data_IF_666738030293
#
_entry.id   IF_666738030293
#
_cell.length_a   1.000
_cell.length_b   1.000
_cell.length_c   1.000
_cell.angle_alpha   90.00
_cell.angle_beta   90.00
_cell.angle_gamma   90.00
#
_symmetry.space_group_name_H-M   'P 1'
#
loop_
_entity.id
_entity.type
_entity.pdbx_description
1 polymer ?
#
# COMPACT_ATOMS: atom_id res chain seq x y z
N UNK A 1 -7.86 -5.61 2.93
CA UNK A 1 -8.35 -6.78 3.48
C UNK A 1 -8.18 -6.39 4.75
N UNK A 2 -6.46 -6.61 5.46
CA UNK A 2 -6.01 -6.66 6.88
C UNK A 2 -6.32 -5.47 7.32
N UNK A 3 -6.58 -4.11 6.72
CA UNK A 3 -6.87 -2.76 7.34
C UNK A 3 -8.43 -2.79 7.93
N UNK A 4 -9.03 -3.42 6.73
CA UNK A 4 -10.57 -3.06 6.84
C UNK A 4 -11.08 -4.51 8.27
N UNK A 5 -10.16 -5.36 8.08
CA UNK A 5 -10.28 -6.51 9.37
C UNK A 5 -10.38 -6.29 10.45
N UNK A 6 -9.15 -5.51 10.51
CA UNK A 6 -8.63 -5.05 11.94
C UNK A 6 -9.60 -3.59 12.34
N UNK A 7 -10.00 -2.98 11.57
CA UNK A 7 -11.12 -1.64 11.93
C UNK A 7 -12.04 -2.32 13.10
N UNK A 8 -12.75 -3.12 12.01
CA UNK A 8 -14.19 -3.82 12.08
C UNK A 8 -13.68 -4.83 13.35
N UNK A 9 -12.65 -5.38 13.78
CA UNK A 9 -12.73 -5.90 15.14
C UNK A 9 -12.27 -4.80 16.32
N UNK A 10 -11.79 -3.86 15.89
CA UNK A 10 -12.04 -2.47 16.50
C UNK A 10 -13.01 -2.03 17.38
N UNK A 11 -14.10 -1.63 16.04
CA UNK A 11 -15.53 -1.21 16.00
C UNK A 11 -16.25 -2.67 17.16
N UNK A 12 -16.10 -3.95 16.74
CA UNK A 12 -16.63 -5.26 17.75
C UNK A 12 -16.39 -4.92 19.29
N UNK A 13 -14.89 -4.81 19.39
CA UNK A 13 -14.57 -4.32 20.51
C UNK A 13 -14.86 -3.01 21.49
N UNK A 14 -15.25 -2.11 20.90
CA UNK A 14 -15.90 -0.89 21.51
C UNK A 14 -15.03 -0.28 21.88
N UNK A 15 -13.56 -0.34 20.95
CA UNK A 15 -12.23 0.38 20.48
C UNK A 15 -12.45 1.58 19.74
N UNK A 16 -13.44 1.43 18.99
CA UNK A 16 -13.89 2.06 18.14
C UNK A 16 -15.19 2.66 17.89
N UNK A 17 -15.38 4.01 18.12
CA UNK A 17 -16.84 4.08 18.10
C UNK A 17 -17.49 3.96 16.40
N UNK A 18 -18.36 3.93 16.04
CA UNK A 18 -19.38 4.23 14.84
C UNK A 18 -19.94 5.76 15.16
N UNK A 19 -19.63 6.30 14.30
CA UNK A 19 -21.02 7.14 14.09
C UNK A 19 -22.44 6.77 13.98
N UNK A 20 -23.08 7.62 14.45
CA UNK A 20 -25.04 7.47 14.69
C UNK A 20 -25.20 6.93 13.17
N UNK A 21 -26.71 6.66 13.37
CA UNK A 21 -26.99 5.65 12.10
C UNK A 21 -27.05 6.98 11.34
N UNK A 22 -28.01 8.04 11.29
CA UNK A 22 -28.37 8.85 10.76
C UNK A 22 -26.78 9.69 10.17
N UNK A 23 -25.78 10.14 10.60
CA UNK A 23 -24.73 10.49 10.14
C UNK A 23 -24.31 9.45 9.30
N UNK A 24 -24.18 8.14 9.54
CA UNK A 24 -23.32 7.03 8.42
C UNK A 24 -24.74 7.13 7.21
N UNK A 25 -25.87 7.54 7.06
CA UNK A 25 -26.94 7.17 6.03
C UNK A 25 -26.33 8.49 5.60
N UNK A 26 -26.38 9.96 6.07
CA UNK A 26 -25.67 10.93 5.23
C UNK A 26 -24.44 11.15 4.57
N UNK A 27 -23.75 10.10 4.99
CA UNK A 27 -22.52 10.27 4.45
C UNK A 27 -22.67 8.68 3.19
N UNK A 28 -23.02 8.03 3.29
CA UNK A 28 -23.18 7.37 1.88
C UNK A 28 -24.30 8.26 1.19
N UNK A 29 -25.05 8.80 1.82
CA UNK A 29 -26.05 9.67 0.32
C UNK A 29 -25.65 10.87 -0.05
N UNK A 30 -24.62 11.29 0.53
CA UNK A 30 -23.50 12.01 -0.35
C UNK A 30 -22.45 11.28 -1.08
N UNK A 31 -21.87 10.16 -0.69
CA UNK A 31 -21.34 9.18 -1.71
C UNK A 31 -21.63 9.57 -2.80
N UNK A 32 -23.02 8.96 -2.61
CA UNK A 32 -23.43 8.67 -3.73
C UNK A 32 -24.46 10.05 -4.54
N UNK A 33 -24.21 10.83 -4.49
CA UNK A 33 -24.74 12.04 -4.56
C UNK A 33 -23.07 12.28 -5.47
N UNK A 34 -22.27 12.79 -4.86
CA UNK A 34 -20.81 12.71 -5.03
C UNK A 34 -20.69 11.62 -6.74
N UNK A 35 -20.65 10.49 -6.90
CA UNK A 35 -20.87 9.56 -7.72
C UNK A 35 -21.75 9.84 -8.92
N UNK A 36 -22.93 10.44 -8.95
CA UNK A 36 -23.67 10.81 -9.72
C UNK A 36 -23.54 12.58 -10.45
N UNK A 37 -23.18 13.10 -9.73
CA UNK A 37 -22.36 14.24 -10.55
C UNK A 37 -21.34 14.54 -10.83
N UNK A 38 -20.17 13.40 -10.99
CA UNK A 38 -19.10 12.80 -11.54
C UNK A 38 -19.39 11.67 -12.73
N UNK A 39 -20.74 11.71 -12.84
CA UNK A 39 -21.63 10.70 -13.98
C UNK A 39 -20.74 9.00 -13.68
N UNK A 40 -20.38 8.64 -12.67
CA UNK A 40 -19.82 7.74 -12.24
C UNK A 40 -21.27 6.42 -12.46
N UNK A 41 -20.73 5.50 -12.90
CA UNK A 41 -22.03 4.19 -13.27
C UNK A 41 -21.74 3.94 -11.61
N UNK A 42 -23.19 2.98 -11.25
CA UNK A 42 -23.49 2.32 -9.81
C UNK A 42 -22.50 1.36 -9.78
N UNK A 43 -22.25 0.35 -10.69
CA UNK A 43 -21.67 -0.76 -10.89
C UNK A 43 -20.01 -0.24 -9.99
N UNK A 44 -19.55 0.98 -10.35
CA UNK A 44 -18.61 1.56 -10.24
C UNK A 44 -18.33 1.88 -8.52
N UNK A 45 -19.40 1.63 -7.45
CA UNK A 45 -19.54 2.26 -6.11
C UNK A 45 -18.19 1.43 -5.58
N UNK A 46 -17.73 0.41 -5.45
CA UNK A 46 -16.63 -0.26 -4.81
C UNK A 46 -15.38 -0.09 -5.74
N UNK A 47 -15.06 0.45 -6.75
CA UNK A 47 -14.12 1.25 -7.37
C UNK A 47 -13.19 2.06 -6.89
N UNK A 48 -12.17 1.45 -5.73
CA UNK A 48 -11.41 2.47 -4.88
C UNK A 48 -10.75 3.21 -5.50
N UNK A 49 -9.94 3.31 -7.16
CA UNK A 49 -9.32 4.23 -7.87
C UNK A 49 -10.14 5.14 -8.23
N UNK A 50 -9.18 6.82 -7.38
CA UNK A 50 -7.94 6.71 -7.55
C UNK A 50 -7.99 7.08 -5.82
N UNK A 51 -9.15 6.91 -4.34
CA UNK A 51 -9.38 7.15 -3.81
C UNK A 51 -8.68 6.11 -2.58
N UNK A 52 -8.33 5.25 -3.22
CA UNK A 52 -7.46 4.29 -2.62
C UNK A 52 -6.80 4.78 -0.93
N UNK A 53 -5.81 5.59 -1.69
CA UNK A 53 -4.47 6.16 -0.36
C UNK A 53 -5.33 6.82 0.68
N UNK A 54 -6.15 7.50 0.39
CA UNK A 54 -6.70 8.11 1.26
C UNK A 54 -7.68 7.33 2.40
N UNK A 55 -8.11 6.04 1.79
CA UNK A 55 -8.79 5.46 2.26
C UNK A 55 -8.34 4.35 3.60
N UNK A 56 -6.81 3.89 3.04
CA UNK A 56 -5.99 3.24 3.68
C UNK A 56 -5.39 4.21 4.70
N UNK A 57 -4.85 5.52 4.52
CA UNK A 57 -4.54 6.16 5.34
C UNK A 57 -5.59 6.45 6.52
N UNK A 58 -6.65 6.71 6.16
CA UNK A 58 -7.71 6.89 7.05
C UNK A 58 -8.27 5.52 7.85
N UNK A 59 -8.05 4.01 7.05
CA UNK A 59 -8.16 3.16 8.35
C UNK A 59 -6.60 3.07 9.11
N UNK A 60 -5.90 3.56 8.89
CA UNK A 60 -4.72 3.45 9.33
C UNK A 60 -4.80 4.27 10.93
N UNK A 61 -4.79 5.63 10.47
CA UNK A 61 -5.64 6.17 11.52
C UNK A 61 -6.74 5.83 12.54
N UNK A 62 -7.52 4.82 11.95
CA UNK A 62 -9.06 4.56 12.79
C UNK A 62 -7.73 3.32 14.05
N UNK A 63 -7.28 2.57 13.61
CA UNK A 63 -6.31 1.68 14.30
C UNK A 63 -5.43 1.99 14.54
N UNK A 64 -4.60 3.27 14.65
CA UNK A 64 -3.66 3.77 15.47
C UNK A 64 -2.38 3.38 15.20
N UNK A 65 -2.39 2.91 13.63
CA UNK A 65 -1.14 2.34 12.89
C UNK A 65 -0.87 4.16 11.89
N UNK A 66 0.80 4.03 11.78
CA UNK A 66 1.28 5.14 10.88
C UNK A 66 0.64 5.35 9.72
N UNK A 67 0.58 6.11 8.71
CA UNK A 67 -0.14 6.29 7.46
C UNK A 67 1.07 5.29 6.81
N UNK A 68 0.21 5.28 5.25
CA UNK A 68 1.13 4.15 4.26
C UNK A 68 2.24 4.86 3.53
N UNK A 69 3.50 4.17 4.00
CA UNK A 69 4.53 5.41 3.33
C UNK A 69 4.68 5.50 2.00
N UNK A 70 5.14 6.42 1.66
CA UNK A 70 4.85 7.20 0.14
C UNK A 70 5.55 6.28 -1.03
N UNK A 71 6.63 5.50 -0.70
CA UNK A 71 7.55 4.90 -1.62
C UNK A 71 6.42 3.43 -2.04
N UNK A 72 5.64 3.07 -1.04
CA UNK A 72 4.92 2.00 -1.82
C UNK A 72 3.77 1.92 -2.06
N UNK A 73 2.73 3.48 -2.57
CA UNK A 73 2.16 3.61 -2.53
C UNK A 73 2.58 4.20 -4.61
N UNK A 74 3.59 4.71 -4.40
CA UNK A 74 4.49 4.99 -5.87
C UNK A 74 4.54 3.78 -6.42
N UNK A 75 5.35 2.85 -5.92
CA UNK A 75 5.49 1.20 -6.72
C UNK A 75 4.12 0.60 -6.71
N UNK A 76 2.95 0.90 -5.82
CA UNK A 76 1.35 0.20 -6.43
C UNK A 76 1.42 1.31 -7.77
N UNK A 77 1.22 2.88 -7.56
CA UNK A 77 0.80 3.40 -9.05
C UNK A 77 0.96 2.94 -10.24
N UNK A 78 2.71 2.92 -9.97
CA UNK A 78 3.81 2.66 -11.04
C UNK A 78 3.59 1.23 -11.71
N UNK A 79 2.96 0.08 -10.89
CA UNK A 79 2.43 -1.19 -11.27
C UNK A 79 1.21 -1.04 -12.02
N UNK A 80 0.19 -0.33 -11.67
CA UNK A 80 -1.00 -0.33 -11.98
C UNK A 80 -0.96 0.25 -13.37
N UNK A 81 0.24 1.49 -13.90
CA UNK A 81 0.30 2.15 -15.14
C UNK A 81 0.84 1.09 -15.83
N UNK A 82 1.96 0.08 -15.33
CA UNK A 82 2.72 -0.80 -16.42
C UNK A 82 1.46 -1.76 -16.80
N UNK A 83 0.54 -1.86 -15.96
CA UNK A 83 -0.49 -3.06 -16.43
C UNK A 83 -1.54 -2.57 -17.36
N UNK A 84 -1.97 -1.33 -17.10
CA UNK A 84 -3.11 -0.51 -18.10
C UNK A 84 -2.16 -0.38 -19.79
N UNK A 85 -0.61 0.32 -19.80
CA UNK A 85 0.09 0.38 -20.77
C UNK A 85 0.17 -0.80 -21.58
N UNK A 86 0.07 -2.21 -21.13
CA UNK A 86 0.04 -3.68 -21.41
C UNK A 86 1.26 -3.65 -21.99
N UNK A 87 2.63 -3.25 -21.63
CA UNK A 87 4.15 -3.35 -22.39
C UNK A 87 3.89 -4.96 -22.08
N UNK A 88 4.65 -5.54 -22.95
CA UNK A 88 5.12 -7.06 -23.13
C UNK A 88 5.76 -7.49 -22.03
N UNK A 89 5.51 -8.25 -21.13
CA UNK A 89 6.62 -8.34 -20.10
C UNK A 89 6.94 -7.13 -18.99
N UNK A 90 5.56 -6.58 -19.00
CA UNK A 90 5.87 -5.60 -17.75
C UNK A 90 5.74 -6.14 -16.40
N UNK A 91 6.09 -7.40 -16.25
CA UNK A 91 6.22 -8.08 -14.64
C UNK A 91 7.86 -8.22 -14.90
N UNK A 92 8.38 -8.11 -16.06
CA UNK A 92 9.96 -8.72 -16.19
C UNK A 92 10.87 -7.49 -16.00
N UNK A 93 9.73 -6.47 -17.01
CA UNK A 93 10.85 -5.09 -17.23
C UNK A 93 10.38 -3.90 -16.44
N UNK A 94 11.28 -3.72 -15.88
CA UNK A 94 11.16 -2.67 -14.35
C UNK A 94 11.95 -1.60 -14.59
N UNK A 95 11.72 -0.24 -14.25
CA UNK A 95 13.08 0.63 -14.32
C UNK A 95 13.48 0.09 -13.28
N UNK A 96 14.78 -0.19 -13.00
CA UNK A 96 16.02 -0.44 -12.58
C UNK A 96 16.75 0.62 -11.96
N UNK A 97 16.88 1.65 -12.35
CA UNK A 97 17.46 3.20 -11.64
C UNK A 97 16.48 3.23 -10.87
N UNK A 98 15.48 3.34 -10.96
CA UNK A 98 14.12 3.76 -9.98
C UNK A 98 14.15 2.93 -9.03
N UNK A 99 14.18 1.78 -9.01
CA UNK A 99 14.38 0.72 -8.05
C UNK A 99 15.29 0.59 -7.76
N UNK A 100 16.45 0.69 -7.74
CA UNK A 100 17.53 0.98 -7.60
C UNK A 100 17.90 1.96 -6.30
N UNK A 101 17.77 3.19 -6.50
CA UNK A 101 17.20 4.45 -5.62
C UNK A 101 16.10 4.16 -4.48
N UNK A 102 15.27 3.74 -4.94
CA UNK A 102 14.17 3.02 -3.63
C UNK A 102 14.98 1.86 -2.68
N UNK A 103 15.80 0.85 -3.45
CA UNK A 103 16.29 0.08 -2.87
C UNK A 103 17.45 0.54 -1.95
N UNK A 104 18.24 1.42 -2.17
CA UNK A 104 19.51 2.35 -1.83
C UNK A 104 19.03 3.59 -0.69
N UNK A 105 17.87 3.63 -0.39
CA UNK A 105 16.63 4.64 0.40
C UNK A 105 16.19 3.49 1.17
N UNK A 106 15.94 2.09 1.18
CA UNK A 106 15.66 0.97 2.10
C UNK A 106 17.10 0.62 2.81
N UNK A 107 18.16 0.41 2.17
CA UNK A 107 19.21 0.10 2.70
C UNK A 107 19.33 1.27 3.58
N UNK A 108 19.11 2.64 3.33
CA UNK A 108 19.61 3.35 4.24
C UNK A 108 18.75 3.60 5.16
N UNK A 109 17.61 3.66 5.05
CA UNK A 109 16.67 3.50 6.38
C UNK A 109 16.68 2.59 7.28
N UNK A 110 17.45 1.42 7.03
CA UNK A 110 17.60 0.21 7.51
C UNK A 110 18.63 -0.27 8.11
N UNK A 111 20.07 0.54 7.49
CA UNK A 111 21.34 0.87 8.08
C UNK A 111 21.58 2.20 9.13
N UNK A 112 20.74 2.79 8.61
CA UNK A 112 21.17 4.16 9.02
C UNK A 112 19.99 4.91 10.23
N UNK A 113 18.71 4.62 10.31
CA UNK A 113 17.61 4.91 10.62
C UNK A 113 16.96 3.88 11.84
N UNK A 114 17.89 2.79 12.23
CA UNK A 114 17.20 1.77 13.27
C UNK A 114 18.02 2.28 14.60
N UNK A 115 17.69 2.63 15.27
CA UNK A 115 17.92 3.00 17.17
C UNK A 115 17.80 1.37 17.37
N UNK A 116 17.38 0.57 17.16
CA UNK A 116 17.28 -0.70 17.85
C UNK A 116 19.00 -1.76 17.22
N UNK A 117 19.63 -1.34 18.26
CA UNK A 117 20.86 -1.79 18.11
C UNK A 117 20.54 -3.46 18.70
N UNK A 118 20.66 -4.30 18.24
CA UNK A 118 20.82 -5.21 18.37
C UNK A 118 20.35 -6.54 17.11
N UNK A 119 21.35 -6.62 16.34
CA UNK A 119 21.33 -7.42 15.15
C UNK A 119 22.26 -8.96 15.46
N UNK A 120 20.85 -9.96 15.47
CA UNK A 120 20.90 -11.17 15.66
C UNK A 120 19.83 -12.09 15.32
N UNK A 121 18.74 -11.09 14.46
CA UNK A 121 17.94 -12.52 14.59
C UNK A 121 18.05 -13.32 13.12
N UNK A 122 17.67 -14.24 13.02
CA UNK A 122 18.05 -15.29 11.66
C UNK A 122 17.19 -14.68 10.68
N UNK A 123 15.85 -13.83 11.24
CA UNK A 123 15.07 -13.53 10.07
C UNK A 123 15.39 -12.17 9.43
N UNK A 124 16.51 -11.81 9.44
CA UNK A 124 16.98 -10.54 9.21
C UNK A 124 18.26 -10.81 8.17
N UNK A 125 18.95 -11.33 8.47
CA UNK A 125 20.21 -12.72 7.84
C UNK A 125 19.42 -13.20 6.76
N UNK A 126 18.45 -13.23 6.45
CA UNK A 126 17.37 -14.49 5.96
C UNK A 126 16.45 -13.55 4.87
N UNK A 127 16.54 -12.56 5.25
CA UNK A 127 15.65 -11.48 4.34
C UNK A 127 16.97 -10.53 3.71
N UNK A 128 18.06 -10.40 3.86
CA UNK A 128 19.17 -10.10 3.28
C UNK A 128 19.53 -11.55 2.60
N UNK A 129 19.79 -12.22 2.49
CA UNK A 129 20.29 -13.20 1.88
C UNK A 129 18.87 -13.67 0.28
N UNK A 130 17.85 -13.26 0.89
CA UNK A 130 16.67 -13.09 0.14
C UNK A 130 17.01 -12.24 -0.81
N UNK A 131 16.67 -11.39 -0.56
CA UNK A 131 17.06 -9.62 -1.20
C UNK A 131 18.41 -9.87 -2.45
N UNK A 132 19.39 -10.22 -1.86
CA UNK A 132 20.68 -10.19 -2.37
C UNK A 132 20.77 -11.56 -3.57
N UNK A 133 20.28 -12.59 -3.08
CA UNK A 133 19.72 -14.04 -4.04
C UNK A 133 18.99 -13.44 -5.55
N UNK A 134 17.51 -12.12 -4.93
CA UNK A 134 16.97 -12.15 -6.11
C UNK A 134 17.35 -10.92 -6.88
N UNK A 135 18.67 -10.27 -6.36
CA UNK A 135 19.26 -9.11 -7.17
C UNK A 135 20.53 -10.14 -8.00
N UNK A 136 20.86 -10.91 -7.82
CA UNK A 136 21.55 -12.20 -8.18
C UNK A 136 21.07 -12.39 -9.39
N UNK A 137 20.07 -13.41 -9.29
CA UNK A 137 19.23 -13.99 -9.69
C UNK A 137 18.47 -12.78 -11.16
N UNK A 138 18.59 -11.78 -10.59
CA UNK A 138 17.53 -10.81 -12.00
C UNK A 138 19.03 -10.60 -12.76
N UNK A 139 19.90 -10.41 -12.13
CA UNK A 139 21.15 -10.06 -12.80
C UNK A 139 21.94 -10.93 -13.99
N UNK A 140 21.65 -12.29 -13.54
CA UNK A 140 21.76 -13.58 -14.03
C UNK A 140 21.05 -13.85 -15.44
N UNK A 141 20.05 -13.15 -15.40
CA UNK A 141 18.89 -13.61 -16.43
C UNK A 141 18.96 -12.11 -17.85
N UNK A 142 19.86 -11.36 -17.37
CA UNK A 142 19.85 -10.00 -18.17
C UNK A 142 21.05 -10.60 -18.94
N UNK A 143 21.55 -11.98 -19.18
CA UNK A 143 22.43 -12.16 -20.64
C UNK A 143 21.93 -13.20 -21.53
#
# INVERSE_FOLDING_TARGET
MELQSKWVAQVLSGKVLLPNEDEMTASTNEFYRKMQELGLPKRSTHFMTPYQLGYINWLCAQIGLPPLENWRFKMYEESIKNFIEMRDGYKDHWDDAYWEGIIQVFIFLLIYCDPFHDIASPIFIFFLLLCHLIYLISKSLSV
#
